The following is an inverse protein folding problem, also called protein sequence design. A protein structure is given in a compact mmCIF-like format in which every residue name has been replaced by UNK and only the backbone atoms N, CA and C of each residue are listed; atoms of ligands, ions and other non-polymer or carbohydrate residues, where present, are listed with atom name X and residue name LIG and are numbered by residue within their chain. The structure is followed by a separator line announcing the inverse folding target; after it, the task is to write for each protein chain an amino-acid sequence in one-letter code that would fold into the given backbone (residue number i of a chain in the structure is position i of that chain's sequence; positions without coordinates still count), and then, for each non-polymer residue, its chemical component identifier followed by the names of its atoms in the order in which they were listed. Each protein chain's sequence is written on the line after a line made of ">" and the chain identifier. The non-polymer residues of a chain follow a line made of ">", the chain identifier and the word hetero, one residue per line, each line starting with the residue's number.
data_IF_851872421755
#
_entry.id   IF_851872421755
#
_cell.length_a   1.000
_cell.length_b   1.000
_cell.length_c   1.000
_cell.angle_alpha   90.00
_cell.angle_beta   90.00
_cell.angle_gamma   90.00
#
_symmetry.space_group_name_H-M   'P 1'
#
loop_
_entity.id
_entity.type
_entity.pdbx_description
1 polymer ?
#
# COMPACT_ATOMS: atom_id res chain seq x y z
N UNK A 1 -2.49 -13.07 -1.41
CA UNK A 1 -2.69 -13.06 -2.82
C UNK A 1 -3.10 -11.91 -3.10
N UNK A 2 -2.08 -12.41 -4.56
CA UNK A 2 -2.10 -11.08 -5.38
C UNK A 2 -3.73 -10.17 -5.89
N UNK A 3 -3.56 -8.93 -5.52
CA UNK A 3 -4.62 -8.02 -5.90
C UNK A 3 -4.06 -6.73 -6.57
N UNK A 4 -4.97 -6.13 -7.41
CA UNK A 4 -5.30 -4.87 -8.16
C UNK A 4 -6.37 -3.93 -7.64
N UNK A 5 -6.01 -3.01 -6.40
CA UNK A 5 -7.09 -2.27 -6.13
C UNK A 5 -6.83 -0.89 -6.82
N UNK A 6 -7.91 -0.01 -7.19
CA UNK A 6 -8.27 1.61 -7.45
C UNK A 6 -9.29 2.34 -6.34
N UNK A 7 -8.36 2.96 -5.92
CA UNK A 7 -9.30 4.00 -4.79
C UNK A 7 -8.87 5.59 -4.64
N UNK A 8 -9.62 6.20 -3.80
CA UNK A 8 -9.35 7.78 -3.19
C UNK A 8 -8.70 7.35 -1.65
N UNK A 9 -7.59 7.96 -1.38
CA UNK A 9 -6.75 8.14 -0.56
C UNK A 9 -7.66 9.07 0.71
N UNK A 10 -7.79 8.20 1.74
CA UNK A 10 -8.52 9.03 3.13
C UNK A 10 -8.06 9.61 4.03
N UNK A 11 -6.61 9.18 4.45
CA UNK A 11 -5.93 9.69 5.44
C UNK A 11 -5.04 10.19 4.67
N UNK A 12 -3.84 11.07 5.71
CA UNK A 12 -2.62 11.43 5.43
C UNK A 12 -1.94 10.11 5.67
N UNK A 13 -0.34 9.87 5.09
CA UNK A 13 0.52 8.78 5.51
C UNK A 13 0.89 9.00 6.45
N UNK A 14 1.10 7.64 7.63
CA UNK A 14 1.60 7.28 8.82
C UNK A 14 2.86 6.74 8.56
N UNK A 15 3.98 6.75 9.17
CA UNK A 15 4.92 6.42 9.15
C UNK A 15 5.11 5.34 10.70
N UNK A 16 5.09 3.99 10.18
CA UNK A 16 5.77 3.79 11.52
C UNK A 16 7.04 2.14 11.50
N UNK A 17 7.59 1.75 12.60
CA UNK A 17 8.51 0.50 12.44
C UNK A 17 8.02 -0.59 12.07
N UNK A 18 8.19 -1.71 11.73
CA UNK A 18 7.92 -2.82 12.28
C UNK A 18 8.06 -3.59 13.73
N UNK A 19 6.90 -4.53 14.16
CA UNK A 19 8.14 -4.84 15.31
C UNK A 19 8.96 -6.00 14.89
N UNK A 20 9.07 -6.89 13.76
CA UNK A 20 9.80 -7.47 13.42
C UNK A 20 11.24 -7.65 12.77
N UNK A 21 10.75 -6.96 11.44
CA UNK A 21 11.62 -6.56 10.56
C UNK A 21 12.37 -5.08 11.20
N UNK A 22 12.07 -4.35 12.05
CA UNK A 22 12.26 -2.99 12.17
C UNK A 22 12.20 -2.14 11.22
N UNK A 23 11.86 -2.68 10.01
CA UNK A 23 11.85 -1.46 8.71
C UNK A 23 10.67 -0.64 8.98
N UNK A 24 11.35 0.88 8.58
CA UNK A 24 9.91 1.82 8.15
C UNK A 24 9.36 1.67 7.38
N UNK A 25 7.60 1.28 7.70
CA UNK A 25 6.91 1.59 6.66
C UNK A 25 5.71 2.61 6.83
N UNK A 26 5.48 3.31 5.47
CA UNK A 26 4.28 4.07 5.48
C UNK A 26 2.66 3.30 5.06
N UNK A 27 2.07 3.64 6.26
CA UNK A 27 0.43 3.36 5.84
C UNK A 27 -0.23 4.60 5.69
N UNK A 28 -1.35 4.30 4.60
CA UNK A 28 -2.86 4.93 4.17
C UNK A 28 -3.93 4.12 4.21
N UNK A 29 -5.08 4.68 4.54
CA UNK A 29 -6.39 4.08 4.17
C UNK A 29 -6.93 4.58 2.92
N UNK A 30 -7.47 3.48 1.79
CA UNK A 30 -7.92 3.96 0.53
C UNK A 30 -9.85 3.87 0.67
N UNK A 31 -10.52 4.61 -0.03
CA UNK A 31 -11.81 3.89 -0.42
C UNK A 31 -11.83 3.15 -1.94
N UNK A 32 -12.46 2.32 -2.38
CA UNK A 32 -12.50 1.93 -3.35
C UNK A 32 -13.80 2.36 -4.44
N UNK A 33 -14.30 2.23 -5.38
CA UNK A 33 -15.10 2.70 -6.02
C UNK A 33 -16.45 2.36 -5.12
N UNK A 34 -16.49 0.83 -5.10
CA UNK A 34 -17.93 0.54 -4.16
C UNK A 34 -17.97 1.45 -2.72
N UNK A 35 -17.49 1.79 -2.11
CA UNK A 35 -17.20 2.13 -0.75
C UNK A 35 -17.07 1.49 0.14
N UNK A 36 -15.85 0.56 -0.06
CA UNK A 36 -15.83 -0.31 0.62
C UNK A 36 -13.67 0.48 1.10
N UNK A 37 -13.47 -0.13 1.85
CA UNK A 37 -11.99 0.63 2.59
C UNK A 37 -11.17 -0.49 2.80
N UNK A 38 -10.01 0.03 2.19
CA UNK A 38 -8.53 -0.89 2.34
C UNK A 38 -7.71 -0.08 3.07
N UNK A 39 -6.37 -0.89 3.14
CA UNK A 39 -5.43 -0.32 3.82
C UNK A 39 -4.31 -0.72 3.01
N UNK A 40 -3.26 0.16 2.87
CA UNK A 40 -2.34 0.51 2.16
C UNK A 40 -0.69 0.51 2.94
N UNK A 41 -0.01 -0.50 3.27
CA UNK A 41 1.34 -0.65 3.76
C UNK A 41 2.57 -0.93 3.10
N UNK A 42 3.00 0.09 2.58
CA UNK A 42 4.36 0.18 2.06
C UNK A 42 5.43 0.37 2.85
N UNK A 43 6.60 -0.71 2.48
CA UNK A 43 8.05 -0.41 2.86
C UNK A 43 8.77 0.84 2.06
N UNK A 44 8.82 1.93 3.23
CA UNK A 44 9.72 2.77 2.69
C UNK A 44 11.50 2.88 3.00
N UNK A 45 11.64 1.52 3.42
CA UNK A 45 13.44 1.03 3.93
C UNK A 45 13.52 0.87 2.41
N UNK A 46 12.81 -0.26 2.00
CA UNK A 46 12.96 -0.64 0.47
C UNK A 46 12.63 0.20 -0.93
N UNK A 47 11.30 0.92 -0.79
CA UNK A 47 10.73 1.61 -1.81
C UNK A 47 11.14 3.05 -1.42
N UNK A 48 10.59 3.70 -2.38
CA UNK A 48 10.32 5.48 -2.06
C UNK A 48 9.15 5.63 -1.59
N UNK A 49 9.19 6.62 -0.97
CA UNK A 49 8.17 6.89 -0.01
C UNK A 49 6.93 7.75 -1.36
N UNK A 50 5.35 7.59 -0.85
CA UNK A 50 4.56 8.15 -1.68
C UNK A 50 4.10 9.31 -1.46
N UNK A 51 4.03 10.54 -2.16
CA UNK A 51 3.43 11.77 -1.75
C UNK A 51 1.81 12.06 -1.66
N UNK A 52 1.54 10.82 -1.37
CA UNK A 52 -0.39 10.95 -0.99
C UNK A 52 -0.92 11.75 -0.46
N UNK A 53 -2.14 12.16 -0.31
CA UNK A 53 -3.02 13.22 0.32
C UNK A 53 -4.33 12.78 0.49
N UNK A 54 -4.73 13.12 1.28
CA UNK A 54 -6.44 12.91 1.24
C UNK A 54 -7.19 13.41 -0.09
N UNK A 55 -7.94 12.57 -0.90
CA UNK A 55 -8.66 13.34 -2.09
C UNK A 55 -8.04 12.77 -3.60
N UNK A 56 -6.13 12.19 -3.71
CA UNK A 56 -5.72 11.44 -4.29
C UNK A 56 -6.56 10.58 -4.51
N UNK A 57 -6.31 9.82 -6.21
CA UNK A 57 -6.38 8.81 -6.64
C UNK A 57 -5.49 7.58 -7.07
N UNK A 58 -5.60 6.37 -6.25
CA UNK A 58 -3.98 5.96 -6.41
C UNK A 58 -4.66 4.28 -6.69
N UNK A 59 -3.78 3.61 -8.03
CA UNK A 59 -4.00 2.42 -7.88
C UNK A 59 -2.67 1.54 -7.41
N UNK A 60 -3.16 0.60 -6.67
CA UNK A 60 -2.27 -0.14 -5.90
C UNK A 60 -1.84 -1.58 -5.91
N UNK A 61 -0.89 -2.34 -6.19
CA UNK A 61 -0.75 -3.85 -6.70
C UNK A 61 -0.32 -4.57 -5.68
N UNK A 62 -0.54 -5.23 -4.83
CA UNK A 62 0.75 -6.21 -3.73
C UNK A 62 -0.87 -7.25 -3.32
N UNK A 63 -0.15 -7.69 -1.91
CA UNK A 63 -0.71 -8.72 -1.42
C UNK A 63 -1.59 -8.48 -0.72
N UNK A 64 -3.12 -8.74 -0.95
CA UNK A 64 -3.80 -8.78 0.30
C UNK A 64 -3.43 -10.00 1.36
N UNK A 65 -3.30 -8.83 2.41
CA UNK A 65 -3.20 -9.74 4.01
C UNK A 65 -4.66 -8.72 4.84
N UNK A 66 -5.50 -10.07 5.34
CA UNK A 66 -6.74 -9.75 5.78
C UNK A 66 -6.76 -10.54 7.32
N UNK A 67 -7.29 -9.52 8.47
CA UNK A 67 -6.84 -10.01 9.85
C UNK A 67 -8.29 -9.88 9.99
N UNK A 68 -8.92 -10.74 10.88
CA UNK A 68 -10.46 -10.50 11.43
C UNK A 68 -10.72 -9.64 12.27
N UNK A 69 -11.00 -8.44 11.57
CA UNK A 69 -11.91 -7.49 12.30
C UNK A 69 -10.93 -6.15 11.87
N UNK A 70 -9.78 -6.50 11.34
CA UNK A 70 -9.58 -4.96 10.84
C UNK A 70 -9.83 -5.04 9.08
N UNK A 71 -9.58 -3.74 8.90
CA UNK A 71 -9.59 -3.22 7.19
C UNK A 71 -8.62 -4.43 6.29
N UNK A 72 -9.15 -4.97 5.15
CA UNK A 72 -8.46 -5.28 4.31
C UNK A 72 -7.09 -4.34 3.99
N UNK A 73 -5.69 -4.99 4.61
CA UNK A 73 -4.58 -4.38 3.97
C UNK A 73 -3.97 -5.04 2.85
N UNK A 74 -3.24 -4.18 1.91
CA UNK A 74 -2.70 -4.32 0.88
C UNK A 74 -1.24 -4.01 0.99
N UNK A 75 -0.43 -5.43 0.95
CA UNK A 75 0.89 -5.43 1.26
C UNK A 75 1.63 -5.56 0.13
N UNK A 76 3.29 -5.40 0.18
CA UNK A 76 4.17 -5.73 -0.64
C UNK A 76 4.12 -4.75 -2.11
N UNK A 77 4.01 -3.65 -1.89
CA UNK A 77 3.74 -2.77 -3.01
C UNK A 77 4.69 -2.10 -3.34
N UNK A 78 5.49 -3.59 -3.52
CA UNK A 78 6.97 -2.54 -4.09
C UNK A 78 7.24 -3.80 -4.71
N UNK A 79 9.08 -3.63 -5.54
CA UNK A 79 9.53 -4.74 -6.45
C UNK A 79 9.96 -5.77 -5.23
N UNK A 80 9.98 -6.73 -5.28
CA UNK A 80 10.56 -8.12 -4.67
C UNK A 80 11.96 -8.51 -5.06
N UNK A 81 12.81 -7.66 -4.55
CA UNK A 81 14.53 -7.77 -4.98
C UNK A 81 14.92 -9.38 -5.19
N UNK A 82 14.12 -10.34 -4.77
CA UNK A 82 14.70 -11.69 -4.54
C UNK A 82 13.47 -12.63 -5.34
N UNK A 83 12.57 -11.75 -5.74
CA UNK A 83 11.93 -12.51 -6.87
C UNK A 83 11.05 -13.63 -6.75
N UNK A 84 10.59 -13.40 -5.36
CA UNK A 84 9.91 -15.09 -4.83
C UNK A 84 8.49 -14.46 -4.98
N UNK A 85 8.14 -13.54 -4.88
CA UNK A 85 6.55 -13.03 -5.08
C UNK A 85 6.58 -11.48 -6.13
N UNK A 86 5.44 -11.52 -6.88
CA UNK A 86 5.28 -10.78 -8.01
C UNK A 86 5.09 -9.20 -7.48
N UNK A 87 6.10 -8.68 -8.04
CA UNK A 87 6.62 -7.25 -7.59
C UNK A 87 4.91 -6.11 -8.08
N UNK A 88 4.78 -5.69 -6.52
CA UNK A 88 3.89 -4.66 -6.12
C UNK A 88 3.79 -3.03 -6.97
N UNK A 89 3.40 -2.42 -6.44
CA UNK A 89 3.56 -0.98 -6.59
C UNK A 89 2.79 0.17 -6.19
N UNK A 90 2.68 1.02 -5.80
CA UNK A 90 1.29 2.40 -5.47
C UNK A 90 1.59 3.62 -7.00
N UNK A 91 0.59 3.54 -7.75
CA UNK A 91 1.06 4.68 -8.83
C UNK A 91 -0.24 5.83 -8.56
N UNK A 92 0.22 7.31 -8.30
CA UNK A 92 -0.07 8.13 -7.97
C UNK A 92 -0.05 9.26 -9.39
N UNK A 93 -0.62 9.81 -9.84
CA UNK A 93 -0.65 10.90 -10.90
C UNK A 93 -0.03 10.53 -12.42
N UNK A 94 0.44 9.11 -12.84
CA UNK A 94 0.40 8.23 -13.37
C UNK A 94 1.99 7.73 -13.41
N UNK A 95 2.77 8.40 -11.74
CA UNK A 95 4.15 7.94 -11.37
C UNK A 95 3.81 6.62 -10.43
N UNK A 96 4.71 5.99 -11.18
CA UNK A 96 4.94 4.63 -10.03
C UNK A 96 5.93 4.54 -8.88
N UNK A 97 5.45 4.24 -7.68
CA UNK A 97 6.03 3.90 -6.62
C UNK A 97 6.07 2.46 -6.70
N UNK A 98 7.30 1.90 -6.05
CA UNK A 98 7.87 0.39 -6.00
C UNK A 98 9.57 -0.10 -5.88
#
# INVERSE_FOLDING_TARGET
>A
MEVTYAGTVLTLPRFFHGKHSRYEHEQFDCRDARGATFRVIDNVTIGPRIPVRPGDHVTVKGELVHDRGAPPIVHFTHHDPWKTHEDGFVRLDGRTYA
#
